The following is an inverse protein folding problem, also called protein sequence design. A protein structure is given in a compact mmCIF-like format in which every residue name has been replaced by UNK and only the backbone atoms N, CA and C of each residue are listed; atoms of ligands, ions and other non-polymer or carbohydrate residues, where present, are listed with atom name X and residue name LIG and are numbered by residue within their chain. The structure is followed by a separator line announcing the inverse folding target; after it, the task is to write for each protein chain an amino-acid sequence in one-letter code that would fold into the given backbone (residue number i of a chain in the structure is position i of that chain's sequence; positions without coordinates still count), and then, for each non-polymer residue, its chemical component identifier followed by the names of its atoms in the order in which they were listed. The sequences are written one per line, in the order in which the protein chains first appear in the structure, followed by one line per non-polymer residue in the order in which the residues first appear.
data_IF_698587650758
#
_entry.id   IF_698587650758
#
_cell.length_a   1.000
_cell.length_b   1.000
_cell.length_c   1.000
_cell.angle_alpha   90.00
_cell.angle_beta   90.00
_cell.angle_gamma   90.00
#
_symmetry.space_group_name_H-M   'P 1'
#
loop_
_entity.id
_entity.type
_entity.pdbx_description
1 polymer ?
#
# COMPACT_ATOMS: atom_id res chain seq x y z
N UNK A 1 -32.44 3.99 13.95
CA UNK A 1 -32.74 3.89 12.59
C UNK A 1 -31.57 4.17 11.79
N UNK A 2 -30.26 3.34 11.79
CA UNK A 2 -28.83 3.90 11.10
C UNK A 2 -29.19 3.66 9.56
N UNK A 3 -29.22 4.65 8.92
CA UNK A 3 -28.99 4.51 7.36
C UNK A 3 -27.69 4.19 7.21
N UNK A 4 -27.67 2.71 6.93
CA UNK A 4 -26.59 2.14 5.97
C UNK A 4 -26.61 1.85 4.50
N UNK A 5 -25.76 3.60 4.43
CA UNK A 5 -25.50 3.68 2.86
C UNK A 5 -24.60 2.82 2.34
N UNK A 6 -24.73 2.05 1.09
CA UNK A 6 -23.59 1.52 1.01
C UNK A 6 -23.03 2.02 -0.46
N UNK A 7 -21.94 2.77 -0.27
CA UNK A 7 -21.54 3.71 -1.19
C UNK A 7 -20.13 3.76 -1.22
N UNK A 8 -19.23 2.64 -1.09
CA UNK A 8 -17.91 2.17 -1.10
C UNK A 8 -17.29 1.54 -2.09
N UNK A 9 -17.69 0.82 -2.97
CA UNK A 9 -17.39 0.24 -3.55
C UNK A 9 -17.00 1.09 -5.23
N UNK A 10 -17.01 2.45 -5.57
CA UNK A 10 -16.55 3.29 -6.31
C UNK A 10 -15.10 3.97 -5.60
N UNK A 11 -14.70 4.12 -4.08
CA UNK A 11 -13.70 4.53 -4.05
C UNK A 11 -12.29 3.89 -4.42
N UNK A 12 -12.03 2.67 -4.52
CA UNK A 12 -11.29 1.64 -5.15
C UNK A 12 -10.57 1.67 -6.63
N UNK A 13 -11.64 2.17 -7.42
CA UNK A 13 -11.55 1.95 -8.85
C UNK A 13 -11.25 3.22 -9.34
N UNK A 14 -11.91 4.29 -8.65
CA UNK A 14 -11.32 6.03 -8.59
C UNK A 14 -9.93 6.15 -7.85
N UNK A 15 -9.25 5.48 -6.98
CA UNK A 15 -7.99 5.38 -7.00
C UNK A 15 -7.06 4.83 -8.15
N UNK A 16 -7.45 3.69 -8.63
CA UNK A 16 -6.50 3.13 -9.45
C UNK A 16 -6.78 3.64 -10.61
N UNK A 17 -7.76 4.68 -11.08
CA UNK A 17 -8.11 5.19 -12.37
C UNK A 17 -7.07 6.54 -12.23
N UNK A 18 -7.02 7.66 -10.81
CA UNK A 18 -6.10 7.81 -10.71
C UNK A 18 -4.41 8.35 -10.72
N UNK A 19 -4.56 7.10 -9.67
CA UNK A 19 -2.79 6.60 -10.09
C UNK A 19 -2.76 6.65 -11.52
N UNK A 20 -3.11 5.70 -12.46
CA UNK A 20 -2.65 5.10 -14.03
C UNK A 20 -2.46 6.55 -14.31
N UNK A 21 -3.69 7.41 -14.37
CA UNK A 21 -3.64 9.26 -15.44
C UNK A 21 -2.47 10.05 -14.69
N UNK A 22 -1.95 9.97 -13.31
CA UNK A 22 -0.58 10.60 -13.18
C UNK A 22 0.88 9.81 -13.08
N UNK A 23 0.90 8.27 -13.44
CA UNK A 23 2.09 7.66 -14.04
C UNK A 23 1.70 8.02 -15.48
N UNK A 24 0.84 8.37 -16.76
CA UNK A 24 0.81 9.10 -18.07
C UNK A 24 1.47 10.23 -17.86
N UNK A 25 0.60 11.01 -16.92
CA UNK A 25 1.35 12.73 -16.76
C UNK A 25 2.50 12.48 -16.52
N UNK A 26 3.45 11.88 -15.65
CA UNK A 26 4.69 11.70 -15.47
C UNK A 26 5.19 11.47 -16.18
N UNK A 27 5.10 10.37 -17.43
CA UNK A 27 5.39 10.07 -18.58
C UNK A 27 5.84 10.86 -19.71
N UNK A 28 4.96 11.52 -19.72
CA UNK A 28 4.84 12.70 -20.45
C UNK A 28 5.56 13.67 -20.30
N UNK A 29 5.75 13.93 -18.83
CA UNK A 29 6.93 15.18 -18.65
C UNK A 29 8.00 14.60 -18.59
N UNK A 30 8.61 13.27 -18.54
CA UNK A 30 9.82 13.03 -18.62
C UNK A 30 9.92 13.12 -20.14
N UNK A 31 9.25 12.47 -21.20
CA UNK A 31 9.62 12.54 -22.33
C UNK A 31 9.83 14.48 -23.00
N UNK A 32 8.77 14.97 -22.59
CA UNK A 32 9.03 16.61 -23.05
C UNK A 32 10.42 16.56 -22.34
N UNK A 33 10.94 16.54 -21.44
CA UNK A 33 12.37 16.88 -20.64
C UNK A 33 13.61 16.63 -21.38
N UNK A 34 13.28 15.16 -21.51
CA UNK A 34 14.20 13.80 -22.32
C UNK A 34 14.28 15.04 -23.72
N UNK A 35 13.08 15.03 -24.64
CA UNK A 35 13.41 15.66 -25.60
C UNK A 35 13.95 17.12 -26.15
N UNK A 36 13.81 17.77 -24.93
CA UNK A 36 14.26 19.11 -25.00
C UNK A 36 15.84 18.74 -24.39
N UNK A 37 16.41 18.18 -24.04
CA UNK A 37 18.01 17.93 -23.22
C UNK A 37 18.75 17.37 -24.62
N UNK A 38 17.91 15.82 -25.29
CA UNK A 38 18.51 15.17 -26.51
C UNK A 38 18.10 14.83 -27.89
N UNK A 39 17.05 16.24 -28.02
CA UNK A 39 16.06 16.02 -29.14
C UNK A 39 15.00 14.67 -29.06
N UNK A 40 15.26 14.20 -30.52
CA UNK A 40 14.44 12.83 -30.78
C UNK A 40 14.75 11.78 -29.79
N UNK A 41 16.24 11.52 -29.76
CA UNK A 41 16.55 9.93 -29.15
C UNK A 41 16.84 10.30 -27.42
N UNK A 42 17.38 11.60 -27.05
CA UNK A 42 16.64 11.74 -25.71
C UNK A 42 15.40 11.79 -25.01
N UNK A 43 13.88 11.79 -25.59
CA UNK A 43 12.89 11.65 -25.85
C UNK A 43 12.81 10.08 -25.82
N UNK A 44 12.85 9.15 -26.58
CA UNK A 44 13.16 8.02 -26.78
C UNK A 44 13.52 7.60 -25.63
N UNK A 45 14.76 7.41 -25.42
CA UNK A 45 15.51 7.09 -24.24
C UNK A 45 14.42 7.24 -22.66
N UNK A 46 14.17 8.76 -22.68
CA UNK A 46 13.38 8.91 -21.61
C UNK A 46 12.25 7.83 -21.54
N UNK A 47 11.54 8.05 -22.25
CA UNK A 47 10.06 6.97 -22.91
C UNK A 47 10.36 5.45 -22.34
N UNK A 48 11.49 4.73 -22.66
CA UNK A 48 11.64 3.90 -22.17
C UNK A 48 12.22 3.48 -20.50
N UNK A 49 13.11 4.80 -20.30
CA UNK A 49 13.38 4.47 -18.99
C UNK A 49 12.08 4.89 -18.07
N UNK A 50 10.94 6.02 -18.35
CA UNK A 50 9.85 5.70 -17.69
C UNK A 50 8.86 4.76 -17.76
N UNK A 51 8.55 3.77 -18.48
CA UNK A 51 8.38 2.69 -18.68
C UNK A 51 8.75 1.78 -18.04
N UNK A 52 9.79 1.73 -17.98
CA UNK A 52 10.62 0.19 -16.90
C UNK A 52 10.12 1.13 -15.66
N UNK A 53 10.27 2.13 -15.16
CA UNK A 53 10.11 2.67 -13.86
C UNK A 53 8.35 1.91 -13.65
N UNK A 54 7.86 2.73 -14.02
CA UNK A 54 6.35 2.73 -13.89
C UNK A 54 5.84 1.21 -13.69
N UNK A 55 6.63 0.52 -14.21
CA UNK A 55 6.69 -1.09 -14.57
C UNK A 55 7.05 -1.65 -12.94
N UNK A 56 8.21 -1.33 -12.60
CA UNK A 56 8.66 -1.35 -11.47
C UNK A 56 8.00 -1.08 -10.27
N UNK A 57 7.96 0.51 -10.21
CA UNK A 57 6.60 0.94 -9.50
C UNK A 57 5.31 0.48 -9.07
N UNK A 58 5.05 -0.44 -9.86
CA UNK A 58 3.42 -0.65 -9.85
C UNK A 58 3.67 -2.35 -9.52
N UNK A 59 4.71 -2.97 -9.85
CA UNK A 59 4.84 -4.33 -9.47
C UNK A 59 5.56 -4.64 -8.17
N UNK A 60 6.33 -3.96 -7.85
CA UNK A 60 7.47 -3.93 -6.89
C UNK A 60 6.92 -2.99 -5.79
N UNK A 61 6.30 -2.07 -5.50
CA UNK A 61 5.72 -1.00 -4.63
C UNK A 61 5.56 -1.41 -3.27
N UNK A 62 5.25 -2.46 -3.12
CA UNK A 62 4.74 -2.84 -1.69
C UNK A 62 6.15 -3.65 -1.21
N UNK A 63 6.79 -4.39 -2.55
CA UNK A 63 8.16 -5.32 -1.87
C UNK A 63 9.06 -4.29 -1.31
N UNK A 64 9.41 -3.45 -2.04
CA UNK A 64 9.86 -2.20 -2.31
C UNK A 64 9.77 -1.49 -0.54
N UNK A 65 8.82 -1.38 -0.39
CA UNK A 65 8.77 -0.58 0.88
C UNK A 65 8.70 -1.61 2.03
N UNK A 66 8.54 -2.73 1.71
CA UNK A 66 8.60 -3.60 3.18
C UNK A 66 9.88 -3.94 3.75
N UNK A 67 10.47 -4.20 2.39
CA UNK A 67 12.27 -4.62 2.28
C UNK A 67 12.99 -3.30 2.99
N UNK A 68 12.49 -1.51 2.44
CA UNK A 68 13.17 -0.60 2.94
C UNK A 68 12.70 -0.51 4.12
N UNK A 69 11.53 -1.11 5.11
CA UNK A 69 11.20 -1.19 6.46
C UNK A 69 11.99 -2.44 7.61
N UNK A 70 12.64 -3.24 6.46
CA UNK A 70 13.23 -4.48 7.12
C UNK A 70 11.89 -5.28 7.56
N UNK A 71 10.56 -4.94 7.34
CA UNK A 71 9.13 -6.00 7.49
C UNK A 71 9.57 -7.51 7.85
N UNK A 72 9.07 -8.19 8.80
CA UNK A 72 9.16 -9.25 8.60
C UNK A 72 7.74 -10.02 8.70
N UNK A 73 7.53 -11.07 7.97
CA UNK A 73 6.25 -11.16 7.69
C UNK A 73 6.32 -12.50 8.40
N UNK A 74 4.80 -12.37 10.05
CA UNK A 74 4.62 -13.39 10.72
C UNK A 74 3.50 -14.02 10.71
N UNK A 75 3.36 -15.48 11.12
CA UNK A 75 2.62 -16.24 10.95
C UNK A 75 1.43 -16.30 12.06
N UNK A 76 0.49 -16.47 12.05
CA UNK A 76 -0.79 -16.46 12.99
C UNK A 76 -0.20 -16.85 14.66
N UNK A 77 0.82 -18.47 14.40
CA UNK A 77 1.68 -19.35 15.21
C UNK A 77 2.32 -18.07 16.31
N UNK A 78 3.17 -17.07 15.54
CA UNK A 78 3.85 -16.25 16.11
C UNK A 78 3.66 -14.61 16.60
N UNK A 79 2.29 -14.60 15.91
CA UNK A 79 1.35 -13.07 16.41
C UNK A 79 0.27 -13.61 16.36
N UNK A 80 -0.72 -14.34 17.05
CA UNK A 80 -1.66 -14.49 17.17
C UNK A 80 -3.05 -13.57 17.19
N UNK A 81 -2.96 -12.60 18.64
CA UNK A 81 -3.19 -11.68 18.41
C UNK A 81 -3.53 -10.61 17.29
N UNK A 82 -2.62 -10.32 17.21
CA UNK A 82 -1.81 -9.84 15.78
C UNK A 82 -2.86 -9.87 14.36
N UNK A 83 -3.06 -11.36 14.69
CA UNK A 83 -3.57 -12.05 13.46
C UNK A 83 -5.41 -11.73 13.33
N UNK A 84 -5.55 -12.02 14.76
CA UNK A 84 -7.17 -12.04 14.78
C UNK A 84 -7.89 -10.59 15.05
N UNK A 85 -6.94 -9.38 15.37
CA UNK A 85 -7.41 -8.30 14.96
C UNK A 85 -7.49 -7.74 13.82
N UNK A 86 -6.49 -7.91 12.78
CA UNK A 86 -6.39 -7.84 11.24
C UNK A 86 -7.68 -8.54 10.91
N UNK A 87 -7.61 -9.92 10.82
CA UNK A 87 -8.84 -10.59 10.09
C UNK A 87 -9.95 -10.23 10.90
N UNK A 88 -10.56 -9.50 12.06
CA UNK A 88 -11.47 -9.04 12.48
C UNK A 88 -11.75 -7.83 11.69
N UNK A 89 -11.06 -6.95 11.32
CA UNK A 89 -11.20 -6.09 10.27
C UNK A 89 -11.11 -6.06 8.84
N UNK A 90 -10.56 -7.04 8.55
CA UNK A 90 -10.68 -7.45 6.77
C UNK A 90 -12.13 -7.80 6.79
N UNK A 91 -12.49 -8.95 7.68
CA UNK A 91 -14.04 -9.31 7.78
C UNK A 91 -14.89 -8.03 7.91
N UNK A 92 -15.01 -6.85 8.69
CA UNK A 92 -15.56 -5.99 8.63
C UNK A 92 -15.42 -5.12 7.16
N UNK A 93 -14.32 -4.81 6.71
CA UNK A 93 -13.99 -4.60 5.25
C UNK A 93 -14.45 -5.28 4.12
N UNK A 94 -14.60 -6.72 4.48
CA UNK A 94 -15.04 -7.44 3.45
C UNK A 94 -14.10 -7.80 2.52
N UNK A 95 -12.90 -7.62 2.95
CA UNK A 95 -11.73 -8.10 1.82
C UNK A 95 -10.86 -9.40 2.43
N UNK A 96 -10.14 -10.17 1.41
CA UNK A 96 -9.61 -11.28 2.14
C UNK A 96 -8.58 -10.72 3.22
N UNK A 97 -8.02 -11.84 3.65
CA UNK A 97 -6.98 -11.30 4.73
C UNK A 97 -5.46 -11.23 3.80
N UNK A 98 -5.71 -10.05 4.50
CA UNK A 98 -4.13 -9.21 4.48
C UNK A 98 -2.71 -10.09 4.78
N UNK A 99 -1.40 -10.05 4.33
CA UNK A 99 -0.53 -10.59 4.63
C UNK A 99 -0.10 -9.65 6.10
N UNK A 100 0.31 -10.10 7.39
CA UNK A 100 1.13 -9.45 8.33
C UNK A 100 2.60 -9.29 9.05
N UNK A 101 3.11 -8.58 8.65
CA UNK A 101 4.17 -7.75 9.00
C UNK A 101 4.60 -6.79 10.33
N UNK A 102 5.52 -7.78 10.77
CA UNK A 102 5.91 -6.72 12.07
C UNK A 102 7.28 -6.03 11.68
N UNK A 103 7.77 -4.83 12.04
CA UNK A 103 8.71 -4.13 11.60
C UNK A 103 9.72 -3.43 13.13
N UNK A 104 10.70 -4.41 13.24
CA UNK A 104 11.41 -3.94 14.73
C UNK A 104 11.71 -2.31 14.03
N UNK A 105 11.02 -1.56 15.16
CA UNK A 105 11.31 0.06 15.13
C UNK A 105 10.29 0.61 16.52
N UNK A 106 11.07 0.93 17.93
CA UNK A 106 10.49 1.80 18.43
C UNK A 106 9.30 3.17 18.39
N UNK A 107 9.53 3.66 17.08
CA UNK A 107 8.66 4.24 16.72
C UNK A 107 7.48 3.96 16.46
N UNK A 108 6.09 4.10 17.26
CA UNK A 108 4.78 3.68 17.22
C UNK A 108 4.12 4.12 15.92
N UNK A 109 4.21 3.13 14.90
CA UNK A 109 3.81 3.28 13.98
C UNK A 109 2.75 1.68 13.02
N UNK A 110 1.83 2.17 12.10
CA UNK A 110 1.00 0.82 11.30
C UNK A 110 0.73 1.45 10.15
N UNK A 111 0.58 0.55 9.19
CA UNK A 111 0.15 1.03 7.84
C UNK A 111 -0.36 0.19 7.34
N UNK A 112 -1.04 0.06 5.98
CA UNK A 112 -1.78 -1.03 5.05
C UNK A 112 -0.77 -0.28 3.67
N UNK A 113 -0.75 -1.30 2.99
CA UNK A 113 -0.48 -1.31 1.68
C UNK A 113 -1.11 -2.43 0.82
N UNK A 114 -1.00 -2.06 -0.71
CA UNK A 114 -1.55 -3.22 -1.66
C UNK A 114 -1.37 -2.63 -3.13
N UNK A 115 -1.53 -3.49 -3.99
CA UNK A 115 -2.04 -3.15 -5.09
C UNK A 115 -3.45 -3.27 -5.88
N UNK A 116 -4.24 -4.50 -4.52
CA UNK A 116 -5.08 -4.64 -4.79
C UNK A 116 -5.58 -5.41 -3.31
N UNK A 117 -7.35 -6.04 -3.29
CA UNK A 117 -7.42 -6.35 -1.96
C UNK A 117 -7.08 -7.29 -1.43
N UNK A 118 -6.87 -8.54 -2.49
CA UNK A 118 -5.87 -10.06 -2.85
C UNK A 118 -4.47 -10.24 -2.32
N UNK A 119 -3.99 -8.57 -2.96
CA UNK A 119 -2.49 -8.32 -2.07
C UNK A 119 -2.46 -7.67 -1.12
N UNK A 120 -3.12 -7.39 -0.52
CA UNK A 120 -2.99 -6.77 0.96
C UNK A 120 -1.61 -6.58 2.11
N UNK A 121 -1.57 -5.84 2.54
CA UNK A 121 -0.18 -5.69 3.25
C UNK A 121 -0.71 -4.85 4.87
N UNK A 122 -0.76 -5.53 5.89
CA UNK A 122 -0.39 -4.56 7.02
C UNK A 122 0.64 -4.98 7.54
N UNK A 123 1.45 -3.64 8.22
CA UNK A 123 2.89 -3.75 8.64
C UNK A 123 2.30 -2.90 10.22
N UNK A 124 3.20 -3.54 10.94
CA UNK A 124 3.25 -2.55 12.18
C UNK A 124 4.69 -2.83 13.07
N UNK A 125 4.61 -1.43 13.85
CA UNK A 125 6.33 -1.45 14.37
C UNK A 125 5.92 -2.15 15.87
N UNK A 126 7.30 -2.76 16.41
CA UNK A 126 6.88 -3.00 17.92
C UNK A 126 6.73 -1.90 18.68
N UNK A 127 6.90 -0.71 18.62
CA UNK A 127 6.91 0.37 19.15
C UNK A 127 5.34 0.85 19.28
N UNK A 128 4.54 0.57 18.62
CA UNK A 128 3.25 0.71 18.55
C UNK A 128 2.70 -0.46 19.19
N UNK A 129 2.82 -1.40 19.33
CA UNK A 129 2.61 -3.10 19.64
C UNK A 129 3.06 -2.62 21.43
N UNK A 130 3.77 -2.40 21.54
CA UNK A 130 4.47 -2.04 23.27
C UNK A 130 3.89 -0.94 23.95
N UNK A 131 2.88 -0.14 23.02
CA UNK A 131 2.90 1.35 23.81
C UNK A 131 0.75 1.29 24.00
N UNK A 132 -0.27 0.37 22.57
CA UNK A 132 -1.32 0.17 22.53
C UNK A 132 -1.90 -1.36 23.06
N UNK A 133 -2.79 -1.00 23.90
CA UNK A 133 -3.91 -2.20 24.39
C UNK A 133 -4.14 -2.49 22.83
N UNK A 134 -4.89 -4.09 23.80
CA UNK A 134 -5.44 -4.78 22.22
C UNK A 134 -6.51 -3.59 21.47
N UNK A 135 -7.53 -3.22 22.51
CA UNK A 135 -8.22 -2.26 22.16
C UNK A 135 -8.21 -0.96 20.84
N UNK A 136 -7.11 -0.22 21.49
CA UNK A 136 -6.71 0.47 21.26
C UNK A 136 -5.87 0.71 19.84
N UNK A 137 -5.03 -0.39 19.88
CA UNK A 137 -4.36 -1.22 18.97
C UNK A 137 -5.33 -1.29 17.81
N UNK A 138 -6.60 -1.98 17.98
CA UNK A 138 -7.71 -2.40 16.89
C UNK A 138 -8.03 -0.76 16.04
N UNK A 139 -8.17 0.22 16.99
CA UNK A 139 -8.60 1.78 16.58
C UNK A 139 -7.77 2.55 15.53
N UNK A 140 -6.65 2.20 15.62
CA UNK A 140 -5.17 2.45 15.02
C UNK A 140 -5.19 2.01 13.59
N UNK A 141 -5.44 0.23 13.75
CA UNK A 141 -5.34 -0.11 12.58
C UNK A 141 -6.12 0.76 11.16
N UNK A 142 -5.25 0.48 9.69
CA UNK A 142 -6.41 1.29 9.09
C UNK A 142 -7.12 0.71 8.69
N UNK A 143 -8.67 1.42 9.00
CA UNK A 143 -10.18 0.39 8.69
C UNK A 143 -10.66 0.90 6.92
N UNK A 144 -9.58 1.75 6.58
CA UNK A 144 -9.93 2.25 5.23
C UNK A 144 -8.65 1.78 4.64
N UNK A 145 -8.69 0.26 4.06
CA UNK A 145 -7.44 -0.32 2.94
C UNK A 145 -7.07 0.18 1.99
N UNK A 146 -6.12 0.83 0.96
CA UNK A 146 -6.37 1.53 0.00
C UNK A 146 -6.47 1.10 -1.24
N UNK A 147 -7.54 0.49 -1.25
CA UNK A 147 -8.09 -0.20 -2.17
C UNK A 147 -9.26 0.50 -3.57
#
# INVERSE_FOLDING_TARGET
MFDLKPNNFYGGQMNQTKTFFLMVVLTIIFVALGSMIGGRDGGMIAFFIALVMNFISYWFCDKIVLKMYRAQEVSEAEAPQLHAMVSALAQKASIPMPRVYIIENDSPNAFATGRSPSKGVVAVTTGIMRILSREELEGVLPRDFPY
#
